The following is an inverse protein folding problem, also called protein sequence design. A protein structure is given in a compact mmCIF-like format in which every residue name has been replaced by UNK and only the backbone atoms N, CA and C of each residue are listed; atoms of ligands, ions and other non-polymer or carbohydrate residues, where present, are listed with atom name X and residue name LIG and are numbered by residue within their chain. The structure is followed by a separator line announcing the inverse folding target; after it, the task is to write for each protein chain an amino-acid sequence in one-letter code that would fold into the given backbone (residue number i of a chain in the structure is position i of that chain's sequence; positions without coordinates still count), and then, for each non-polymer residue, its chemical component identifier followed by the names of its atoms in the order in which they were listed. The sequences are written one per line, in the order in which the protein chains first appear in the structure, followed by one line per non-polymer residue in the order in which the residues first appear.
data_IF_715236734335
#
_entry.id   IF_715236734335
#
_cell.length_a   1.000
_cell.length_b   1.000
_cell.length_c   1.000
_cell.angle_alpha   90.00
_cell.angle_beta   90.00
_cell.angle_gamma   90.00
#
_symmetry.space_group_name_H-M   'P 1'
#
loop_
_entity.id
_entity.type
_entity.pdbx_description
1 polymer ?
#
# COMPACT_ATOMS: atom_id res chain seq x y z
N UNK A 1 15.52 15.88 -13.64
CA UNK A 1 14.81 16.40 -12.46
C UNK A 1 14.81 15.15 -11.29
N UNK A 2 15.16 15.55 -10.23
CA UNK A 2 14.63 14.84 -9.00
C UNK A 2 13.27 14.78 -8.06
N UNK A 3 12.21 13.95 -7.75
CA UNK A 3 11.66 14.28 -7.34
C UNK A 3 11.20 12.59 -6.15
N UNK A 4 11.75 14.03 -4.41
CA UNK A 4 11.58 12.94 -3.37
C UNK A 4 10.03 12.86 -3.36
N UNK A 5 9.77 11.55 -2.48
CA UNK A 5 8.34 11.36 -1.57
C UNK A 5 8.75 10.21 -0.42
N UNK A 6 8.29 11.58 0.51
CA UNK A 6 8.28 11.00 1.66
C UNK A 6 7.33 10.01 1.97
N UNK A 7 7.32 8.75 2.51
CA UNK A 7 6.49 7.53 2.54
C UNK A 7 6.33 7.01 4.16
N UNK A 8 4.84 6.62 4.50
CA UNK A 8 4.78 5.72 5.69
C UNK A 8 5.49 4.16 5.60
N UNK A 9 5.61 3.72 6.76
CA UNK A 9 5.94 2.03 6.52
C UNK A 9 7.09 2.04 6.41
N UNK A 10 8.30 2.97 6.83
CA UNK A 10 9.79 2.35 7.05
C UNK A 10 9.86 1.33 8.25
N UNK A 11 10.93 1.11 8.96
CA UNK A 11 11.25 0.56 10.02
C UNK A 11 11.86 1.50 11.60
N UNK A 12 11.74 1.41 12.39
CA UNK A 12 12.14 2.76 13.62
C UNK A 12 13.86 1.85 13.71
N UNK A 13 14.67 0.98 13.07
CA UNK A 13 15.70 1.13 13.34
C UNK A 13 15.91 0.46 14.48
N UNK A 14 17.57 -0.36 14.40
CA UNK A 14 17.94 -0.70 15.44
C UNK A 14 18.06 -2.50 16.46
N UNK A 15 16.12 -2.87 16.40
CA UNK A 15 16.10 -3.93 16.54
C UNK A 15 15.19 -4.73 15.44
N UNK A 16 15.10 -4.57 14.62
CA UNK A 16 14.58 -5.19 13.73
C UNK A 16 15.69 -6.07 13.18
N UNK A 17 14.82 -7.79 12.64
CA UNK A 17 15.53 -8.33 12.35
C UNK A 17 15.93 -8.73 10.65
N UNK A 18 16.99 -9.20 10.10
CA UNK A 18 17.31 -9.02 9.20
C UNK A 18 16.07 -9.26 7.92
N UNK A 19 15.18 -9.68 7.94
CA UNK A 19 14.40 -10.39 6.98
C UNK A 19 13.16 -8.77 7.50
N UNK A 20 12.81 -8.27 7.98
CA UNK A 20 11.91 -7.06 8.85
C UNK A 20 12.54 -6.32 7.58
N UNK A 21 14.15 -6.18 7.54
CA UNK A 21 14.74 -5.49 6.71
C UNK A 21 14.65 -5.09 5.28
N UNK A 22 14.86 -6.24 5.13
CA UNK A 22 14.54 -6.79 3.72
C UNK A 22 13.93 -6.64 3.29
N UNK A 23 12.58 -6.81 3.73
CA UNK A 23 11.33 -6.89 3.23
C UNK A 23 10.51 -5.18 3.11
N UNK A 24 11.51 -4.50 3.79
CA UNK A 24 11.17 -3.57 4.24
C UNK A 24 11.79 -2.30 2.82
N UNK A 25 12.82 -2.53 2.34
CA UNK A 25 13.26 -2.28 1.17
C UNK A 25 12.79 -2.71 -0.20
N UNK A 26 12.20 -3.87 -0.05
CA UNK A 26 11.86 -4.45 -1.25
C UNK A 26 10.51 -3.56 -1.40
N UNK A 27 9.54 -3.53 -0.43
CA UNK A 27 8.44 -2.82 -0.34
C UNK A 27 8.79 -0.85 -1.03
N UNK A 28 9.96 -0.27 -0.58
CA UNK A 28 10.54 1.17 -0.64
C UNK A 28 10.66 0.89 -2.31
N UNK A 29 11.48 0.06 -2.94
CA UNK A 29 11.67 -0.45 -4.34
C UNK A 29 10.90 -0.37 -5.34
N UNK A 30 10.01 -1.57 -4.72
CA UNK A 30 8.50 -1.50 -5.60
C UNK A 30 7.70 -0.06 -5.34
N UNK A 31 7.42 0.19 -4.76
CA UNK A 31 6.60 1.55 -4.55
C UNK A 31 7.34 2.88 -5.48
N UNK A 32 9.17 2.51 -5.48
CA UNK A 32 9.86 3.81 -6.18
C UNK A 32 9.34 3.16 -7.72
N UNK A 33 9.86 2.03 -7.94
CA UNK A 33 9.55 1.51 -9.60
C UNK A 33 8.03 1.71 -9.92
N UNK A 34 6.76 1.51 -9.14
CA UNK A 34 5.65 1.43 -9.83
C UNK A 34 5.16 3.15 -9.57
N UNK A 35 5.78 3.95 -8.97
CA UNK A 35 5.33 5.62 -8.61
C UNK A 35 6.53 6.03 -10.37
N UNK A 36 7.64 5.39 -10.63
CA UNK A 36 8.19 5.92 -11.88
C UNK A 36 7.05 5.56 -13.09
N UNK A 37 6.79 4.56 -12.74
CA UNK A 37 5.62 3.90 -13.78
C UNK A 37 4.50 5.28 -14.13
N UNK A 38 4.59 5.28 -12.94
CA UNK A 38 2.91 5.78 -12.95
C UNK A 38 3.25 7.75 -13.83
N UNK A 39 4.28 7.89 -13.31
CA UNK A 39 4.76 9.05 -13.79
C UNK A 39 4.63 8.73 -15.33
N UNK A 40 5.48 7.84 -16.06
CA UNK A 40 5.45 7.71 -17.35
C UNK A 40 6.56 9.25 -17.97
N UNK A 41 7.55 9.38 -17.23
CA UNK A 41 8.31 10.73 -17.77
C UNK A 41 10.31 9.73 -17.37
N UNK A 42 10.71 9.71 -17.94
CA UNK A 42 12.37 9.42 -18.33
C UNK A 42 12.91 10.58 -17.68
N UNK A 43 12.74 11.53 -17.96
CA UNK A 43 13.64 13.15 -17.60
C UNK A 43 13.33 13.41 -15.77
N UNK A 44 12.49 12.62 -15.39
CA UNK A 44 12.05 12.52 -13.76
C UNK A 44 12.12 11.58 -13.00
N UNK A 45 13.61 11.58 -11.92
CA UNK A 45 13.70 10.22 -11.06
C UNK A 45 12.75 10.75 -10.15
N UNK A 46 12.37 9.65 -9.73
CA UNK A 46 11.46 9.36 -8.25
C UNK A 46 12.28 8.87 -7.19
N UNK A 47 12.40 9.27 -5.88
CA UNK A 47 13.38 8.89 -5.12
C UNK A 47 12.25 8.67 -3.85
N UNK A 48 11.73 7.43 -3.45
CA UNK A 48 10.91 7.15 -2.61
C UNK A 48 11.63 7.09 -0.81
N UNK A 49 11.48 8.19 -0.25
CA UNK A 49 12.12 7.40 1.06
C UNK A 49 10.81 7.55 2.58
N UNK A 50 11.03 6.27 2.68
CA UNK A 50 10.29 5.79 3.68
C UNK A 50 10.59 6.03 5.10
N UNK A 51 9.67 6.60 5.97
CA UNK A 51 9.88 6.88 7.35
C UNK A 51 8.63 5.96 8.48
N UNK A 52 9.33 5.71 9.74
CA UNK A 52 9.00 4.70 10.32
C UNK A 52 7.15 5.29 10.43
N UNK A 53 6.83 6.37 10.44
CA UNK A 53 5.52 6.91 11.03
C UNK A 53 4.66 7.76 10.03
N UNK A 54 4.00 8.16 9.37
CA UNK A 54 3.16 9.22 8.87
C UNK A 54 3.55 10.59 9.48
N UNK A 55 3.46 10.94 10.86
CA UNK A 55 4.72 11.72 11.59
C UNK A 55 6.27 12.36 11.43
N UNK A 56 6.51 10.98 11.38
CA UNK A 56 8.15 11.14 10.85
C UNK A 56 8.10 11.70 9.12
N UNK A 57 7.35 10.78 8.52
CA UNK A 57 7.65 11.41 7.07
C UNK A 57 6.94 12.80 6.73
N UNK A 58 5.94 13.43 7.30
CA UNK A 58 5.64 14.60 7.40
C UNK A 58 6.71 15.87 7.99
N UNK A 59 7.65 15.69 9.29
CA UNK A 59 8.40 15.93 9.82
C UNK A 59 10.00 16.53 8.63
N UNK A 60 10.45 14.82 7.70
CA UNK A 60 11.22 14.81 6.88
C UNK A 60 10.46 16.02 5.82
N UNK A 61 9.46 15.55 5.23
CA UNK A 61 8.61 16.64 3.92
C UNK A 61 9.10 18.13 4.54
N UNK A 62 8.32 18.19 5.65
CA UNK A 62 8.55 19.57 5.68
C UNK A 62 9.71 20.93 6.36
N UNK A 63 10.63 20.00 6.15
CA UNK A 63 12.56 20.49 6.59
C UNK A 63 12.78 20.00 5.23
N UNK A 64 12.04 19.74 3.97
CA UNK A 64 12.82 19.51 2.93
C UNK A 64 13.23 20.70 1.84
N UNK A 65 13.96 21.34 1.61
CA UNK A 65 13.93 22.22 1.00
C UNK A 65 13.41 22.28 -0.62
N UNK A 66 14.00 20.86 -1.33
CA UNK A 66 13.51 20.99 -2.40
C UNK A 66 11.87 20.58 -2.58
N UNK A 67 11.52 22.02 -3.60
CA UNK A 67 10.07 22.09 -4.03
C UNK A 67 9.58 20.88 -4.75
N UNK A 68 10.19 19.94 -5.38
CA UNK A 68 9.68 19.26 -5.86
C UNK A 68 9.49 17.90 -5.07
N UNK A 69 9.07 18.27 -3.59
CA UNK A 69 8.93 16.66 -3.22
C UNK A 69 7.57 17.06 -2.38
N UNK A 70 6.80 15.38 -2.47
CA UNK A 70 5.84 14.70 -2.10
C UNK A 70 5.82 13.98 -0.89
N UNK A 71 4.58 14.15 -0.14
CA UNK A 71 4.30 13.71 1.26
C UNK A 71 3.58 12.38 0.96
N UNK A 72 3.27 11.08 0.84
CA UNK A 72 2.23 10.16 0.29
C UNK A 72 2.29 9.35 1.96
N UNK A 73 1.11 9.37 2.32
CA UNK A 73 0.83 8.65 3.74
C UNK A 73 -0.62 7.78 3.81
N UNK A 74 -0.65 7.28 4.75
CA UNK A 74 -2.13 6.43 4.85
C UNK A 74 -3.19 7.25 5.67
N UNK A 75 -4.58 7.78 4.96
CA UNK A 75 -5.23 8.65 5.76
C UNK A 75 -5.79 8.21 6.64
N UNK A 76 -5.90 6.98 7.09
CA UNK A 76 -6.92 6.07 7.95
C UNK A 76 -8.03 6.60 8.18
N UNK A 77 -8.62 7.17 7.30
CA UNK A 77 -9.95 8.23 7.46
C UNK A 77 -10.61 7.98 6.19
N UNK A 78 -11.90 8.29 6.17
CA UNK A 78 -12.64 8.98 4.93
C UNK A 78 -11.79 9.87 4.35
N UNK A 79 -12.23 10.09 2.83
CA UNK A 79 -11.96 11.03 1.91
C UNK A 79 -12.02 12.51 2.48
N UNK A 80 -13.30 12.84 2.91
CA UNK A 80 -14.25 13.81 3.40
C UNK A 80 -12.98 14.55 5.02
N UNK A 81 -12.52 13.62 5.73
CA UNK A 81 -11.88 14.04 6.89
C UNK A 81 -10.19 14.54 6.48
N UNK A 82 -9.83 14.56 5.36
CA UNK A 82 -8.51 15.12 5.24
C UNK A 82 -8.01 16.32 5.69
N UNK A 83 -9.28 17.23 6.13
CA UNK A 83 -8.58 18.80 6.96
C UNK A 83 -8.60 18.42 8.07
N UNK A 84 -9.23 17.38 8.77
CA UNK A 84 -8.51 16.82 9.97
C UNK A 84 -7.22 16.07 10.34
N UNK A 85 -6.92 15.52 9.60
CA UNK A 85 -5.56 15.30 9.48
C UNK A 85 -4.29 16.11 9.45
N UNK A 86 -4.87 16.90 8.67
CA UNK A 86 -3.58 18.56 8.72
C UNK A 86 -3.48 18.61 10.15
N UNK A 87 -5.10 19.21 10.52
CA UNK A 87 -5.60 19.85 12.06
C UNK A 87 -4.30 18.56 13.32
N UNK A 88 -4.50 17.80 12.93
CA UNK A 88 -4.06 16.59 13.94
C UNK A 88 -2.15 16.73 13.87
N UNK A 89 -1.76 16.86 12.87
CA UNK A 89 -0.44 17.16 12.65
C UNK A 89 -0.16 17.79 12.92
N UNK A 90 -0.81 19.48 12.90
CA UNK A 90 -0.92 20.83 13.39
C UNK A 90 -0.36 20.95 15.04
N UNK A 91 -1.36 20.11 15.60
CA UNK A 91 -1.62 19.23 17.39
C UNK A 91 -0.07 18.93 17.72
N UNK A 92 0.50 18.32 16.80
CA UNK A 92 1.45 17.05 16.88
C UNK A 92 2.99 18.36 17.20
N UNK A 93 2.13 19.57 16.27
CA UNK A 93 3.54 20.74 16.33
C UNK A 93 4.06 20.81 14.74
N UNK A 94 3.74 19.72 13.75
CA UNK A 94 3.67 20.12 12.41
C UNK A 94 3.28 20.77 11.80
N UNK A 95 3.64 21.95 10.96
CA UNK A 95 2.78 22.31 10.49
C UNK A 95 3.40 22.64 9.20
N UNK A 96 2.49 21.56 7.85
CA UNK A 96 2.47 22.06 6.40
C UNK A 96 2.21 23.43 6.25
N UNK A 97 3.09 24.22 5.30
CA UNK A 97 1.99 25.65 4.57
C UNK A 97 1.33 25.04 3.97
N UNK A 98 0.46 26.11 3.10
CA UNK A 98 -0.79 25.88 2.43
C UNK A 98 -0.08 25.92 1.05
N UNK A 99 1.03 26.55 0.59
CA UNK A 99 1.29 25.91 -0.85
C UNK A 99 1.93 24.99 -0.91
N UNK A 100 2.08 24.24 -0.10
CA UNK A 100 3.00 22.38 0.24
C UNK A 100 1.56 21.65 0.10
N UNK A 101 0.47 22.07 0.78
CA UNK A 101 -0.74 21.13 0.82
C UNK A 101 -1.24 20.28 -0.25
N UNK A 102 -1.02 20.69 -1.30
CA UNK A 102 -0.92 20.09 -2.55
C UNK A 102 -0.47 19.12 -3.03
N UNK A 103 1.16 19.01 -2.29
CA UNK A 103 2.09 17.89 -1.79
C UNK A 103 1.98 16.84 -1.34
N UNK A 104 0.60 17.16 -0.53
CA UNK A 104 0.41 15.72 0.45
C UNK A 104 -0.88 14.81 -0.32
N UNK A 105 -0.21 13.57 -0.34
CA UNK A 105 -1.09 13.11 -1.13
C UNK A 105 -1.33 11.93 -0.40
N UNK A 106 -2.69 11.66 -0.55
CA UNK A 106 -2.86 10.01 0.50
C UNK A 106 -3.78 8.95 -0.20
N UNK A 107 -2.83 7.62 0.55
CA UNK A 107 -3.64 6.37 0.00
C UNK A 107 -4.90 6.37 1.19
N UNK A 108 -6.09 6.36 0.10
CA UNK A 108 -7.38 6.47 0.79
C UNK A 108 -7.60 5.45 2.29
N UNK A 109 -7.88 5.64 3.45
CA UNK A 109 -7.51 4.47 4.26
C UNK A 109 -6.15 3.86 4.40
N UNK A 110 -5.96 3.07 3.40
CA UNK A 110 -4.72 2.53 3.62
C UNK A 110 -4.09 2.01 2.51
N UNK A 111 -2.75 2.18 1.80
CA UNK A 111 -1.96 1.78 0.66
C UNK A 111 -3.06 0.40 0.46
N UNK A 112 -3.31 -0.30 1.21
CA UNK A 112 -4.04 -2.14 0.73
C UNK A 112 -5.18 -1.42 -0.19
N UNK A 113 -6.09 0.07 -0.17
CA UNK A 113 -7.26 0.56 -1.06
C UNK A 113 -6.75 -0.01 -2.42
N UNK A 114 -5.70 0.34 -2.95
CA UNK A 114 -5.11 -0.05 -4.45
C UNK A 114 -5.19 -1.36 -4.71
N UNK A 115 -4.68 -2.63 -4.03
CA UNK A 115 -4.97 -3.61 -4.05
C UNK A 115 -6.26 -3.87 -4.22
N UNK A 116 -7.08 -3.64 -3.50
CA UNK A 116 -8.89 -3.90 -3.80
C UNK A 116 -9.28 -2.91 -5.04
N UNK A 117 -8.76 -2.21 -5.24
CA UNK A 117 -9.08 -1.36 -6.56
C UNK A 117 -8.53 -2.54 -8.06
N UNK A 118 -7.48 -3.16 -7.81
CA UNK A 118 -7.25 -4.26 -8.89
C UNK A 118 -6.84 -5.18 -8.21
N UNK A 119 -7.99 -6.12 -7.75
CA UNK A 119 -7.84 -7.47 -7.54
C UNK A 119 -7.00 -8.42 -8.34
N UNK A 120 -7.11 -7.79 -9.90
CA UNK A 120 -6.51 -9.24 -10.77
C UNK A 120 -5.07 -8.82 -10.26
N UNK A 121 -4.64 -7.52 -9.91
CA UNK A 121 -2.70 -8.09 -9.20
C UNK A 121 -2.48 -8.81 -8.31
N UNK A 122 -3.72 -8.93 -7.45
CA UNK A 122 -3.68 -9.91 -6.19
C UNK A 122 -3.52 -11.15 -6.92
N UNK A 123 -4.59 -11.53 -7.62
CA UNK A 123 -4.67 -12.76 -8.29
C UNK A 123 -3.32 -13.26 -8.80
N UNK A 124 -2.92 -12.17 -9.97
CA UNK A 124 -1.60 -12.58 -10.74
C UNK A 124 -0.45 -12.88 -9.53
N UNK A 125 -0.07 -12.14 -8.33
CA UNK A 125 0.69 -12.35 -7.85
C UNK A 125 0.49 -13.62 -7.08
N UNK A 126 -0.39 -13.78 -6.32
CA UNK A 126 -1.07 -14.97 -6.16
C UNK A 126 -0.63 -16.53 -6.77
N UNK A 127 -0.47 -16.74 -8.42
CA UNK A 127 -0.05 -17.21 -9.04
C UNK A 127 0.97 -17.75 -9.27
N UNK A 128 2.42 -16.28 -8.85
CA UNK A 128 3.57 -16.34 -9.14
C UNK A 128 4.57 -16.56 -7.71
N UNK A 129 3.76 -16.03 -6.82
CA UNK A 129 3.95 -16.77 -5.28
C UNK A 129 3.38 -18.60 -4.95
N UNK A 130 2.61 -19.33 -5.78
CA UNK A 130 2.80 -20.64 -6.13
C UNK A 130 0.87 -20.83 -4.58
N UNK A 131 0.23 -19.47 -5.27
CA UNK A 131 -1.45 -20.02 -4.79
C UNK A 131 -2.47 -20.05 -5.92
N UNK A 132 -3.27 -20.63 -5.30
CA UNK A 132 -4.37 -21.10 -6.57
C UNK A 132 -5.84 -21.07 -5.74
N UNK A 133 -6.73 -20.71 -6.20
CA UNK A 133 -8.05 -20.96 -5.67
C UNK A 133 -8.46 -21.97 -5.26
N UNK A 134 -9.32 -21.66 -4.02
CA UNK A 134 -9.59 -23.11 -2.97
C UNK A 134 -11.03 -23.78 -4.02
N UNK A 135 -11.09 -25.03 -4.04
CA UNK A 135 -11.85 -25.84 -4.70
C UNK A 135 -13.48 -24.86 -5.13
N UNK A 136 -13.63 -24.61 -3.74
CA UNK A 136 -15.33 -24.28 -3.61
C UNK A 136 -15.17 -22.55 -3.56
N UNK A 137 -14.18 -21.84 -4.14
CA UNK A 137 -14.04 -20.65 -4.39
C UNK A 137 -13.04 -20.01 -5.68
N UNK A 138 -14.24 -20.72 -6.71
CA UNK A 138 -13.39 -20.57 -8.58
C UNK A 138 -13.94 -18.69 -8.66
N UNK A 139 -14.67 -17.99 -8.43
CA UNK A 139 -14.96 -17.64 -8.72
C UNK A 139 -13.43 -16.07 -8.53
N UNK A 140 -13.97 -15.20 -9.42
CA UNK A 140 -12.29 -13.59 -9.21
C UNK A 140 -12.88 -13.21 -8.08
N UNK A 141 -11.39 -12.94 -7.38
CA UNK A 141 -10.98 -12.15 -6.37
C UNK A 141 -12.18 -10.78 -6.21
N UNK A 142 -12.19 -10.02 -7.79
CA UNK A 142 -13.36 -9.00 -8.27
C UNK A 142 -14.58 -9.46 -7.36
N UNK A 143 -15.43 -10.55 -7.89
CA UNK A 143 -16.68 -10.85 -7.72
C UNK A 143 -16.59 -11.06 -5.41
N UNK A 144 -15.86 -10.82 -4.72
CA UNK A 144 -15.90 -10.96 -3.30
C UNK A 144 -16.76 -10.48 -2.91
N UNK A 145 -17.70 -10.85 -1.88
CA UNK A 145 -18.73 -10.03 -1.35
C UNK A 145 -18.27 -8.31 -0.59
N UNK A 146 -17.28 -8.75 -0.53
CA UNK A 146 -16.23 -7.76 0.37
C UNK A 146 -15.83 -6.58 -0.48
N UNK A 147 -15.80 -6.65 -1.83
CA UNK A 147 -15.50 -6.01 -2.92
C UNK A 147 -16.34 -5.46 -4.22
N UNK A 148 -16.88 -6.26 -4.52
CA UNK A 148 -17.78 -6.54 -5.52
C UNK A 148 -18.90 -4.99 -5.55
N UNK A 149 -18.82 -4.60 -6.31
CA UNK A 149 -19.99 -3.12 -6.40
C UNK A 149 -19.96 -2.49 -5.08
N UNK A 150 -18.80 -1.86 -4.34
CA UNK A 150 -18.14 -1.02 -3.46
C UNK A 150 -17.58 0.10 -4.16
N UNK A 151 -17.91 1.02 -2.88
CA UNK A 151 -16.40 2.30 -3.11
C UNK A 151 -15.56 1.64 -2.00
N UNK A 152 -14.41 1.70 -3.01
CA UNK A 152 -13.43 0.82 -1.74
C UNK A 152 -12.95 2.13 -1.12
N UNK A 153 -12.76 2.99 -1.09
CA UNK A 153 -12.53 4.71 -0.78
C UNK A 153 -13.73 4.38 0.34
N UNK A 154 -14.84 4.33 0.61
CA UNK A 154 -15.93 4.33 1.73
C UNK A 154 -15.95 3.16 2.05
N UNK A 155 -15.04 2.02 2.27
CA UNK A 155 -15.39 0.70 2.89
C UNK A 155 -15.78 0.95 4.33
N UNK A 156 -15.97 -0.11 5.30
CA UNK A 156 -16.59 -0.01 6.32
C UNK A 156 -15.59 -0.57 7.87
N UNK A 157 -14.70 -1.07 6.79
CA UNK A 157 -13.48 -1.72 7.35
C UNK A 157 -12.49 -1.77 7.05
N UNK A 158 -10.83 -1.56 7.10
CA UNK A 158 -9.87 -1.22 6.91
C UNK A 158 -9.59 -1.86 5.57
N UNK A 159 -9.10 -1.53 4.48
CA UNK A 159 -8.70 -2.41 3.26
C UNK A 159 -7.56 -3.53 3.20
N UNK A 160 -6.64 -3.17 4.70
CA UNK A 160 -5.82 -4.08 5.05
C UNK A 160 -6.35 -5.71 5.46
N UNK A 161 -7.76 -5.34 6.26
CA UNK A 161 -8.69 -6.06 7.08
C UNK A 161 -9.33 -7.00 5.91
N UNK A 162 -9.84 -6.23 4.93
CA UNK A 162 -10.40 -7.04 3.90
C UNK A 162 -9.75 -7.96 3.00
N UNK A 163 -8.84 -7.43 2.66
CA UNK A 163 -7.88 -7.97 2.20
C UNK A 163 -7.07 -9.43 2.68
N UNK A 164 -6.62 -9.26 3.92
CA UNK A 164 -6.71 -10.44 4.92
C UNK A 164 -7.57 -11.49 4.98
N UNK A 165 -9.16 -11.11 4.84
CA UNK A 165 -10.45 -11.35 4.80
C UNK A 165 -10.36 -12.51 3.48
N UNK A 166 -10.59 -11.71 2.16
CA UNK A 166 -9.79 -12.17 0.74
C UNK A 166 -9.21 -13.27 0.53
N UNK A 167 -7.68 -12.88 1.06
CA UNK A 167 -6.75 -14.02 0.86
C UNK A 167 -7.42 -15.13 1.40
N UNK A 168 -7.46 -15.32 2.79
CA UNK A 168 -7.60 -16.40 3.51
C UNK A 168 -9.06 -17.20 3.04
N UNK A 169 -9.84 -16.66 2.43
CA UNK A 169 -10.88 -17.29 1.98
C UNK A 169 -10.88 -17.74 0.77
N UNK A 170 -10.12 -17.12 -0.05
CA UNK A 170 -10.37 -17.69 -1.42
C UNK A 170 -8.91 -18.05 -1.67
N UNK A 171 -7.54 -18.42 -1.69
CA UNK A 171 -6.78 -18.83 -1.87
C UNK A 171 -6.13 -19.45 -1.08
N UNK A 172 -5.34 -20.74 -1.48
CA UNK A 172 -4.83 -22.14 -0.63
C UNK A 172 -3.10 -21.59 -1.38
N UNK A 173 -2.16 -22.50 -0.96
CA UNK A 173 -0.76 -22.70 -1.18
C UNK A 173 -1.00 -23.78 -2.45
N UNK A 174 -0.47 -24.03 -3.62
CA UNK A 174 -0.29 -24.91 -4.50
C UNK A 174 0.55 -26.10 -3.67
N UNK A 175 1.39 -26.03 -3.02
CA UNK A 175 2.07 -27.21 -2.31
C UNK A 175 1.56 -27.26 -1.32
N UNK A 176 0.46 -28.21 -0.78
CA UNK A 176 -0.03 -28.89 0.32
C UNK A 176 1.17 -29.79 1.38
N UNK A 177 2.24 -29.64 1.19
CA UNK A 177 2.74 -29.91 2.39
C UNK A 177 2.96 -28.66 3.23
N UNK A 178 3.32 -27.85 3.09
CA UNK A 178 2.80 -26.69 4.33
C UNK A 178 2.06 -26.79 5.12
N UNK A 179 2.38 -27.66 5.64
CA UNK A 179 1.08 -28.44 6.71
C UNK A 179 1.07 -27.48 8.25
N UNK A 180 0.49 -27.46 8.90
CA UNK A 180 0.24 -27.01 10.18
C UNK A 180 0.58 -27.94 10.93
N UNK A 181 1.05 -27.67 12.71
CA UNK A 181 1.24 -29.06 13.50
C UNK A 181 0.07 -29.53 13.43
N UNK A 182 -1.22 -29.20 13.45
CA UNK A 182 -2.32 -30.25 13.12
C UNK A 182 -2.80 -30.89 11.67
N UNK A 183 -2.11 -30.68 10.98
CA UNK A 183 -2.05 -31.09 9.69
C UNK A 183 -2.57 -30.79 8.33
N UNK A 184 -3.44 -29.04 8.75
CA UNK A 184 -4.18 -28.37 7.94
C UNK A 184 -2.89 -28.02 7.25
N UNK A 185 -3.59 -27.66 6.16
CA UNK A 185 -3.34 -26.32 4.75
C UNK A 185 -3.04 -24.85 5.84
N UNK A 186 -1.52 -24.28 6.09
CA UNK A 186 -1.88 -23.00 6.59
C UNK A 186 -2.30 -22.12 5.77
N UNK A 187 -3.63 -21.06 5.97
CA UNK A 187 -3.76 -20.22 5.34
C UNK A 187 -3.14 -18.68 5.62
N UNK A 188 -3.24 -18.07 4.73
CA UNK A 188 -2.09 -17.20 3.83
C UNK A 188 -3.26 -15.71 4.78
N UNK A 189 -1.36 -15.29 5.56
CA UNK A 189 -1.51 -14.59 6.93
C UNK A 189 -1.16 -13.11 5.85
N UNK A 190 -1.58 -12.33 5.50
CA UNK A 190 -1.50 -11.14 4.74
C UNK A 190 -0.18 -10.49 5.60
N UNK A 191 0.48 -9.63 5.82
CA UNK A 191 1.51 -9.23 6.05
C UNK A 191 2.23 -7.81 5.21
N UNK A 192 1.47 -6.62 5.36
CA UNK A 192 2.29 -5.55 4.64
C UNK A 192 3.24 -5.76 3.81
N UNK A 193 4.76 -5.45 4.60
CA UNK A 193 6.34 -5.99 4.32
C UNK A 193 6.14 -7.00 3.65
N UNK A 194 5.80 -8.16 3.97
CA UNK A 194 6.18 -9.05 3.22
C UNK A 194 5.23 -9.43 1.62
N UNK A 195 4.06 -9.16 1.65
CA UNK A 195 3.48 -9.50 0.49
C UNK A 195 3.12 -8.20 -0.36
N UNK A 196 2.94 -6.66 0.34
CA UNK A 196 2.57 -5.79 -0.47
C UNK A 196 3.91 -5.82 -2.06
N UNK A 197 5.08 -5.82 -1.63
CA UNK A 197 5.91 -5.41 -2.34
C UNK A 197 5.44 -6.05 -3.77
N UNK A 198 5.09 -7.71 -3.94
CA UNK A 198 5.29 -8.91 -4.54
C UNK A 198 3.36 -7.70 -5.92
N UNK A 199 2.46 -7.89 -4.32
CA UNK A 199 1.60 -7.51 -5.45
C UNK A 199 1.73 -6.14 -5.69
N UNK A 200 2.29 -4.95 -5.49
CA UNK A 200 2.74 -3.73 -6.08
C UNK A 200 3.43 -3.94 -7.04
N UNK A 201 3.94 -5.17 -7.47
CA UNK A 201 4.52 -5.15 -9.30
C UNK A 201 3.75 -5.41 -9.56
N UNK A 202 2.32 -6.02 -9.50
CA UNK A 202 1.52 -6.59 -10.64
C UNK A 202 0.30 -5.71 -11.17
N UNK A 203 0.41 -4.35 -9.97
CA UNK A 203 -0.39 -2.94 -10.11
C UNK A 203 -0.38 -2.63 -12.03
N UNK A 204 -1.15 -2.15 -12.47
CA UNK A 204 -0.76 -1.40 -13.20
C UNK A 204 -1.38 0.30 -13.12
N UNK A 205 -0.67 1.45 -13.62
CA UNK A 205 -0.89 2.57 -12.96
C UNK A 205 -2.26 3.15 -13.78
N UNK A 206 -2.44 3.35 -14.85
CA UNK A 206 -3.64 3.64 -15.30
C UNK A 206 -4.94 3.73 -15.04
N UNK A 207 -5.34 2.14 -14.62
CA UNK A 207 -6.93 2.35 -14.07
C UNK A 207 -6.68 2.87 -12.75
N UNK A 208 -5.31 2.78 -11.92
CA UNK A 208 -5.37 3.64 -10.51
C UNK A 208 -5.64 4.99 -10.81
N UNK A 209 -4.82 5.68 -11.74
CA UNK A 209 -4.98 7.30 -12.26
C UNK A 209 -6.53 7.53 -12.49
N UNK A 210 -7.34 6.47 -13.32
CA UNK A 210 -8.30 6.60 -13.38
C UNK A 210 -9.33 6.69 -12.44
N UNK A 211 -9.03 6.26 -11.14
CA UNK A 211 -10.09 6.34 -9.98
C UNK A 211 -9.41 6.78 -8.46
N UNK A 212 -8.01 7.17 -8.66
CA UNK A 212 -7.71 8.08 -7.84
C UNK A 212 -6.87 9.15 -7.90
N UNK A 213 -7.23 9.91 -6.99
CA UNK A 213 -7.38 11.45 -7.33
C UNK A 213 -6.23 11.78 -6.90
N UNK A 214 -4.86 10.64 -5.97
CA UNK A 214 -4.04 11.25 -5.19
C UNK A 214 -2.71 10.84 -6.17
N UNK A 215 -2.99 9.84 -6.92
CA UNK A 215 -2.10 9.17 -8.09
C UNK A 215 -1.76 10.12 -9.63
#
# INVERSE_FOLDING_TARGET
MVVNVYAEGGILGGNDDASTIANSEALREELNRFMQRALGREDISIVVKKCASYKMAAKEFVKEENVDSYLYVDLDRLPELRTEWFESLRHDGIAISEERSDHVCFWIQEMESWFLKQPQAIEDWAADEGYQHKANKQEPISEHKSIKDKDIEHLQHKASEILKVILRQVLEPVDKTKVSATGKVRDIRYGKLRHAPGIIAHLNPEPLKACDREL
#
